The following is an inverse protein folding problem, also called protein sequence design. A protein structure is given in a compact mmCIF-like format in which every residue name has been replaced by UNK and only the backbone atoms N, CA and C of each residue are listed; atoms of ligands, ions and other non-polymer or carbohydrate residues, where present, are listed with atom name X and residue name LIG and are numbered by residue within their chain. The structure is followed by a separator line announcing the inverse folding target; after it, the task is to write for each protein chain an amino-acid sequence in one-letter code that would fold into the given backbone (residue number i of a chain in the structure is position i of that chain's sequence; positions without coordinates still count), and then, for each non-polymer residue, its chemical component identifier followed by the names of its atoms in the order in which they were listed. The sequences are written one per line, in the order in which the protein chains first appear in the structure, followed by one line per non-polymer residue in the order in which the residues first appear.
data_IF_123447030285
#
_entry.id   IF_123447030285
#
_cell.length_a   1.000
_cell.length_b   1.000
_cell.length_c   1.000
_cell.angle_alpha   90.00
_cell.angle_beta   90.00
_cell.angle_gamma   90.00
#
_symmetry.space_group_name_H-M   'P 1'
#
loop_
_entity.id
_entity.type
_entity.pdbx_description
1 polymer ?
#
# COMPACT_ATOMS: atom_id res chain seq x y z
N UNK A 1 -4.50 -4.11 26.74
CA UNK A 1 -5.57 -4.68 26.29
C UNK A 1 -6.26 -4.42 24.86
N UNK A 2 -4.97 -4.69 24.14
CA UNK A 2 -4.82 -4.05 22.16
C UNK A 2 -4.58 -5.41 21.63
N UNK A 3 -4.06 -6.43 22.60
CA UNK A 3 -3.76 -7.67 21.69
C UNK A 3 -4.76 -9.04 21.68
N UNK A 4 -5.90 -8.62 22.27
CA UNK A 4 -6.64 -9.91 22.34
C UNK A 4 -7.96 -10.25 21.58
N UNK A 5 -8.30 -8.91 20.99
CA UNK A 5 -9.77 -8.71 20.13
C UNK A 5 -10.05 -9.42 18.39
N UNK A 6 -8.83 -9.66 18.09
CA UNK A 6 -8.70 -9.67 17.03
C UNK A 6 -8.25 -11.11 16.66
N UNK A 7 -8.41 -12.24 17.26
CA UNK A 7 -8.22 -13.71 17.27
C UNK A 7 -9.51 -14.19 16.83
N UNK A 8 -10.68 -13.45 17.10
CA UNK A 8 -12.30 -14.48 16.86
C UNK A 8 -13.01 -14.09 15.44
N UNK A 9 -12.94 -13.47 14.70
CA UNK A 9 -13.08 -13.19 13.69
C UNK A 9 -12.66 -14.19 12.04
N UNK A 10 -11.75 -14.97 12.16
CA UNK A 10 -11.57 -16.05 11.08
C UNK A 10 -11.37 -15.41 9.88
N UNK A 11 -10.90 -14.64 9.58
CA UNK A 11 -10.64 -13.48 8.42
C UNK A 11 -9.28 -13.74 8.28
N UNK A 12 -8.03 -14.84 8.76
CA UNK A 12 -6.79 -15.45 8.57
C UNK A 12 -6.83 -16.48 7.26
N UNK A 13 -6.33 -16.29 5.96
CA UNK A 13 -5.99 -16.74 5.03
C UNK A 13 -7.53 -17.11 3.91
N UNK A 14 -7.43 -15.89 3.11
CA UNK A 14 -7.91 -16.15 1.67
C UNK A 14 -6.81 -15.78 0.64
N UNK A 15 -6.78 -16.20 -0.31
CA UNK A 15 -5.32 -15.65 -1.30
C UNK A 15 -3.57 -15.79 -0.71
N UNK A 16 -2.93 -16.72 -1.01
CA UNK A 16 -2.66 -16.90 -2.42
C UNK A 16 -2.38 -18.77 -2.31
N UNK A 17 -2.53 -19.44 -3.49
CA UNK A 17 -1.64 -20.79 -3.56
C UNK A 17 -0.27 -20.30 -3.96
N UNK A 18 1.27 -19.94 -3.09
CA UNK A 18 2.47 -19.61 -3.74
C UNK A 18 2.90 -20.60 -3.00
N UNK A 19 3.30 -22.09 -3.16
CA UNK A 19 4.29 -22.95 -2.81
C UNK A 19 5.78 -22.87 -2.74
N UNK A 20 6.37 -21.58 -3.72
CA UNK A 20 7.81 -20.95 -3.79
C UNK A 20 7.32 -19.29 -3.60
N UNK A 21 7.84 -18.89 -2.33
CA UNK A 21 7.97 -17.03 -2.24
C UNK A 21 8.48 -17.55 -0.90
N UNK A 22 9.39 -17.50 -0.38
CA UNK A 22 10.28 -17.25 0.63
C UNK A 22 10.83 -15.74 0.22
N UNK A 23 9.70 -15.07 0.85
CA UNK A 23 10.66 -13.72 1.31
C UNK A 23 11.66 -13.75 2.67
N UNK A 24 12.81 -12.91 2.38
CA UNK A 24 13.37 -12.90 3.45
C UNK A 24 12.06 -12.48 4.91
N UNK A 25 11.97 -13.39 6.03
CA UNK A 25 11.29 -12.73 6.86
C UNK A 25 11.61 -11.79 7.66
N UNK A 26 12.46 -10.41 7.77
CA UNK A 26 12.79 -9.54 8.39
C UNK A 26 12.77 -8.42 8.21
N UNK A 27 11.79 -7.74 7.86
CA UNK A 27 11.49 -6.10 7.99
C UNK A 27 10.05 -5.52 7.81
N UNK A 28 9.42 -6.47 7.08
CA UNK A 28 8.15 -5.42 6.59
C UNK A 28 7.09 -5.20 7.75
N UNK A 29 6.28 -6.49 8.80
CA UNK A 29 5.82 -6.17 9.71
C UNK A 29 6.87 -4.89 10.97
N UNK A 30 7.91 -4.34 10.89
CA UNK A 30 8.63 -3.69 11.75
C UNK A 30 8.00 -1.99 10.80
N UNK A 31 8.52 -1.77 9.92
CA UNK A 31 7.74 -0.90 9.18
C UNK A 31 6.93 -0.30 9.70
N UNK A 32 5.85 -1.61 9.20
CA UNK A 32 4.27 -1.33 9.76
C UNK A 32 4.15 -0.88 11.48
N UNK A 33 4.99 -2.02 11.88
CA UNK A 33 4.62 -1.31 13.57
C UNK A 33 5.20 0.25 13.66
N UNK A 34 6.15 0.63 13.52
CA UNK A 34 6.66 1.65 13.48
C UNK A 34 5.77 3.18 13.23
N UNK A 35 4.85 2.80 12.21
CA UNK A 35 3.79 4.13 11.94
C UNK A 35 2.81 4.02 13.57
N UNK A 36 2.62 3.24 14.10
CA UNK A 36 1.78 3.50 14.98
C UNK A 36 2.83 3.37 17.11
N UNK A 37 3.88 3.21 16.53
CA UNK A 37 4.80 3.94 17.52
C UNK A 37 5.29 5.22 17.27
N UNK A 38 5.52 5.47 16.77
CA UNK A 38 6.26 6.82 15.86
C UNK A 38 5.61 8.08 16.28
N UNK A 39 5.83 9.15 17.41
CA UNK A 39 5.33 10.21 17.39
C UNK A 39 5.16 11.24 16.45
N UNK A 40 5.47 11.13 15.31
CA UNK A 40 4.91 11.94 14.59
C UNK A 40 3.38 11.28 13.13
N UNK A 41 3.60 9.68 13.45
CA UNK A 41 2.70 9.13 12.71
C UNK A 41 1.39 8.15 13.68
N UNK A 42 1.56 8.13 14.59
CA UNK A 42 0.98 7.81 15.76
C UNK A 42 -0.57 7.83 15.69
N UNK A 43 -0.65 9.16 15.99
CA UNK A 43 -2.33 9.77 15.46
C UNK A 43 -2.82 9.84 14.54
N UNK A 44 -2.19 9.32 12.89
CA UNK A 44 -2.99 8.91 12.09
C UNK A 44 -3.04 7.62 12.14
N UNK A 45 -2.57 7.01 12.61
CA UNK A 45 -3.28 5.46 13.04
C UNK A 45 -4.36 5.35 13.85
N UNK A 46 -4.08 5.80 14.53
CA UNK A 46 -4.87 6.11 15.85
C UNK A 46 -6.74 6.48 14.98
N UNK A 47 -6.70 7.88 14.30
CA UNK A 47 -7.26 8.76 14.03
C UNK A 47 -8.32 7.62 12.40
N UNK A 48 -7.02 6.80 12.02
CA UNK A 48 -7.91 6.00 11.04
C UNK A 48 -8.06 4.78 11.56
N UNK A 49 -7.97 3.84 12.70
CA UNK A 49 -8.86 2.71 13.03
C UNK A 49 -9.67 3.41 13.79
N UNK A 50 -10.10 3.99 14.41
CA UNK A 50 -11.21 4.69 14.86
C UNK A 50 -12.82 5.18 14.19
N UNK A 51 -11.89 5.73 12.93
CA UNK A 51 -12.82 6.26 11.60
C UNK A 51 -12.17 5.92 10.38
N UNK A 52 -13.19 4.60 9.71
CA UNK A 52 -13.11 4.05 8.71
C UNK A 52 -13.27 4.98 7.39
N UNK A 53 -14.34 5.93 7.73
CA UNK A 53 -14.57 6.85 6.45
C UNK A 53 -13.75 7.67 5.98
N UNK A 54 -12.89 8.39 7.27
CA UNK A 54 -11.62 9.32 7.56
C UNK A 54 -10.56 8.83 6.67
N UNK A 55 -10.31 7.33 7.25
CA UNK A 55 -9.35 6.66 6.32
C UNK A 55 -9.57 6.46 4.95
N UNK A 56 -10.21 6.21 4.09
CA UNK A 56 -10.80 5.89 3.07
C UNK A 56 -10.98 7.20 1.97
N UNK A 57 -10.68 8.64 2.68
CA UNK A 57 -11.67 9.54 1.81
C UNK A 57 -9.97 10.19 2.22
N UNK A 58 -8.81 9.97 2.79
CA UNK A 58 -7.56 10.33 2.83
C UNK A 58 -6.58 9.63 2.45
N UNK A 59 -6.89 8.32 2.06
CA UNK A 59 -6.60 7.18 0.96
C UNK A 59 -7.12 7.73 -0.36
N UNK A 60 -7.89 7.90 -0.91
CA UNK A 60 -8.01 8.13 -2.18
C UNK A 60 -7.37 9.73 -2.49
N UNK A 61 -7.65 10.75 -1.39
CA UNK A 61 -6.82 11.77 -1.56
C UNK A 61 -5.25 11.59 -2.16
N UNK A 62 -4.80 10.66 -1.08
CA UNK A 62 -3.30 10.51 -1.26
C UNK A 62 -3.14 9.80 -2.48
N UNK A 63 -3.95 8.92 -2.83
CA UNK A 63 -3.91 8.23 -4.28
C UNK A 63 -3.77 8.99 -5.80
N UNK A 64 -4.25 9.60 -5.44
CA UNK A 64 -4.99 11.18 -6.65
C UNK A 64 -3.43 11.76 -6.46
N UNK A 65 -2.56 12.32 -5.36
CA UNK A 65 -1.67 12.63 -5.36
C UNK A 65 -0.26 11.91 -5.82
N UNK A 66 -0.08 10.62 -5.53
CA UNK A 66 0.57 9.73 -5.85
C UNK A 66 0.71 9.37 -7.14
N UNK A 67 -0.19 9.52 -7.66
CA UNK A 67 -0.34 8.88 -9.58
C UNK A 67 0.45 10.11 -10.36
N UNK A 68 0.28 11.29 -9.75
CA UNK A 68 0.40 12.46 -10.46
C UNK A 68 2.20 12.96 -10.61
N UNK A 69 3.14 12.10 -9.71
CA UNK A 69 3.96 11.97 -9.63
C UNK A 69 5.25 11.80 -10.84
N UNK A 70 6.19 12.46 -11.34
CA UNK A 70 6.74 12.03 -12.58
C UNK A 70 5.88 11.55 -13.77
N UNK A 71 4.60 11.85 -13.73
CA UNK A 71 3.90 11.76 -15.04
C UNK A 71 4.28 12.06 -16.51
N UNK A 72 4.30 11.45 -17.37
CA UNK A 72 4.71 12.16 -18.73
C UNK A 72 3.90 12.34 -19.57
N UNK A 73 3.51 13.80 -19.83
CA UNK A 73 2.46 14.58 -20.61
C UNK A 73 2.89 15.32 -21.94
N UNK A 74 1.49 15.17 -22.92
CA UNK A 74 1.35 15.48 -24.10
C UNK A 74 2.67 14.89 -24.64
N UNK A 75 3.47 15.10 -25.17
CA UNK A 75 4.76 14.68 -26.39
C UNK A 75 5.87 13.98 -25.97
N UNK A 76 5.95 13.97 -24.37
CA UNK A 76 6.58 13.18 -23.71
C UNK A 76 6.19 11.52 -23.16
N UNK A 77 7.38 10.86 -23.88
CA UNK A 77 7.40 9.44 -23.82
C UNK A 77 6.18 8.90 -24.53
N UNK A 78 6.26 8.05 -24.91
CA UNK A 78 5.41 7.05 -25.44
C UNK A 78 4.17 6.19 -25.44
N UNK A 79 2.68 5.88 -25.56
CA UNK A 79 2.03 4.90 -25.60
C UNK A 79 2.68 3.19 -26.44
N UNK A 80 2.72 2.61 -25.15
CA UNK A 80 3.38 1.16 -25.00
C UNK A 80 2.71 0.48 -25.97
N UNK A 81 2.79 -0.20 -26.90
CA UNK A 81 2.35 -1.45 -27.31
C UNK A 81 2.19 -2.72 -26.88
N UNK A 82 3.33 -2.56 -25.86
CA UNK A 82 3.69 -3.95 -25.10
C UNK A 82 4.17 -3.26 -23.78
N UNK A 83 3.66 -3.42 -22.55
CA UNK A 83 3.93 -2.62 -21.48
C UNK A 83 5.19 -3.07 -20.73
N UNK A 84 5.94 -4.29 -21.68
CA UNK A 84 7.12 -5.30 -21.15
C UNK A 84 8.29 -4.38 -22.20
N UNK A 85 8.10 -4.00 -22.94
CA UNK A 85 8.75 -3.32 -23.88
C UNK A 85 8.91 -2.30 -24.34
N UNK A 86 9.76 -1.47 -25.04
CA UNK A 86 9.84 -0.22 -25.57
C UNK A 86 9.53 -0.29 -27.08
N UNK A 87 8.92 0.84 -27.86
CA UNK A 87 8.46 0.24 -29.31
C UNK A 87 9.84 0.81 -29.80
N UNK A 88 9.76 -0.30 -30.97
CA UNK A 88 10.71 -0.13 -32.02
C UNK A 88 10.51 1.91 -33.13
N UNK A 89 11.39 2.11 -33.02
CA UNK A 89 11.55 3.01 -34.24
C UNK A 89 11.43 2.52 -35.74
N UNK A 90 10.32 2.95 -36.46
CA UNK A 90 10.24 2.25 -37.79
C UNK A 90 11.63 3.04 -38.73
#
# INVERSE_FOLDING_TARGET
MIINTLKHLGLGQRYINSKNFDPPALDTKLVDKQLALDKSTSHFVSNFTSNGDKFVKCFATAMIKMWKIGVLGGNEGEIRKNCKVVNKLN
#
